data_IF_653156860254
#
_entry.id   IF_653156860254
#
_cell.length_a   1.000
_cell.length_b   1.000
_cell.length_c   1.000
_cell.angle_alpha   90.00
_cell.angle_beta   90.00
_cell.angle_gamma   90.00
#
_symmetry.space_group_name_H-M   'P 1'
#
loop_
_entity.id
_entity.type
_entity.pdbx_description
1 polymer ?
2 polymer ?
3 non-polymer ?
4 non-polymer ?
5 non-polymer ?
6 water ?
#
loop_
_entity_poly.entity_id
_entity_poly.type
_entity_poly.pdbx_seq_one_letter_code
_entity_poly.pdbx_strand_id
2 'polyribonucleotide' '(GTP)GCCAGUCUGGCGUUUGGUGACAGCGCCAAGUUCUUCGGAAUUGGGAAAUCCUACUGGCC' ?
#
# COMPACT_ATOMS: atom_id res chain seq x y z
N UNK A 2 10.26 -4.88 -10.44
CA UNK A 2 10.40 -6.04 -9.56
C UNK A 2 9.08 -6.47 -8.92
N UNK A 3 9.16 -7.24 -7.84
CA UNK A 3 7.96 -7.71 -7.15
C UNK A 3 7.47 -6.66 -6.15
N UNK A 4 6.16 -6.44 -6.09
CA UNK A 4 5.63 -5.51 -5.08
C UNK A 4 5.84 -6.06 -3.67
N UNK A 5 6.19 -5.17 -2.75
CA UNK A 5 6.55 -5.56 -1.39
C UNK A 5 5.56 -4.96 -0.40
N UNK A 6 5.39 -5.66 0.73
CA UNK A 6 4.53 -5.17 1.79
C UNK A 6 5.06 -3.85 2.31
N UNK A 7 4.19 -2.86 2.42
CA UNK A 7 4.60 -1.55 2.87
C UNK A 7 5.12 -0.63 1.78
N UNK A 8 5.14 -1.07 0.53
CA UNK A 8 5.61 -0.23 -0.57
C UNK A 8 4.54 0.79 -0.95
N UNK A 9 4.99 2.02 -1.19
CA UNK A 9 4.10 3.08 -1.67
C UNK A 9 3.82 2.86 -3.16
N UNK A 10 2.59 3.10 -3.57
CA UNK A 10 2.21 3.00 -4.96
C UNK A 10 1.40 4.23 -5.35
N UNK A 11 1.44 4.55 -6.64
CA UNK A 11 0.55 5.53 -7.23
C UNK A 11 -0.44 4.78 -8.11
N UNK A 12 -1.72 4.92 -7.79
CA UNK A 12 -2.77 4.25 -8.55
C UNK A 12 -2.91 4.93 -9.90
N UNK A 13 -2.91 4.14 -10.97
CA UNK A 13 -3.02 4.69 -12.32
C UNK A 13 -4.32 4.32 -13.00
N UNK A 14 -5.02 3.26 -12.57
CA UNK A 14 -6.31 2.89 -13.15
C UNK A 14 -7.31 2.61 -12.04
N UNK A 15 -8.59 2.81 -12.34
CA UNK A 15 -9.66 2.72 -11.38
C UNK A 15 -10.09 4.08 -10.87
N UNK A 16 -11.23 4.10 -10.18
CA UNK A 16 -11.77 5.38 -9.73
C UNK A 16 -10.96 5.99 -8.58
N UNK A 17 -10.06 5.22 -7.97
CA UNK A 17 -9.11 5.76 -7.00
C UNK A 17 -7.80 6.20 -7.65
N UNK A 18 -7.81 6.36 -8.97
CA UNK A 18 -6.59 6.77 -9.69
C UNK A 18 -6.02 8.10 -9.20
N UNK A 19 -4.72 8.21 -9.41
CA UNK A 19 -3.88 9.37 -9.11
C UNK A 19 -3.71 9.61 -7.61
N UNK A 20 -4.20 8.72 -6.76
CA UNK A 20 -3.92 8.78 -5.33
C UNK A 20 -2.72 7.90 -4.99
N UNK A 21 -2.13 8.15 -3.84
CA UNK A 21 -1.08 7.31 -3.30
C UNK A 21 -1.66 6.37 -2.25
N UNK A 22 -1.14 5.14 -2.22
CA UNK A 22 -1.62 4.13 -1.29
C UNK A 22 -0.45 3.27 -0.85
N UNK A 23 -0.73 2.31 0.02
CA UNK A 23 0.28 1.40 0.57
C UNK A 23 -0.13 -0.04 0.27
N UNK A 24 0.83 -0.84 -0.21
CA UNK A 24 0.61 -2.26 -0.35
C UNK A 24 0.59 -2.92 1.03
N UNK A 25 -0.49 -3.62 1.33
CA UNK A 25 -0.61 -4.31 2.62
C UNK A 25 -0.71 -5.82 2.49
N UNK A 26 -0.93 -6.35 1.29
CA UNK A 26 -0.95 -7.79 1.11
C UNK A 26 -0.66 -8.13 -0.34
N UNK A 27 0.18 -9.14 -0.56
CA UNK A 27 0.48 -9.66 -1.89
C UNK A 27 -0.19 -11.02 -2.01
N UNK A 28 -1.22 -11.10 -2.86
CA UNK A 28 -1.93 -12.36 -3.05
C UNK A 28 -1.10 -13.32 -3.89
N UNK A 29 -0.65 -12.87 -5.05
CA UNK A 29 0.19 -13.67 -5.93
C UNK A 29 1.05 -12.72 -6.76
N UNK A 30 1.57 -13.20 -7.87
CA UNK A 30 2.42 -12.38 -8.73
C UNK A 30 1.65 -11.29 -9.47
N UNK A 31 0.32 -11.30 -9.43
CA UNK A 31 -0.48 -10.34 -10.16
C UNK A 31 -1.31 -9.42 -9.27
N UNK A 32 -1.87 -9.92 -8.17
CA UNK A 32 -2.82 -9.17 -7.38
C UNK A 32 -2.26 -8.80 -6.00
N UNK A 33 -2.59 -7.60 -5.55
CA UNK A 33 -2.24 -7.10 -4.24
C UNK A 33 -3.50 -6.48 -3.63
N UNK A 34 -3.40 -6.13 -2.36
CA UNK A 34 -4.39 -5.30 -1.69
C UNK A 34 -3.70 -4.05 -1.19
N UNK A 35 -4.38 -2.91 -1.33
CA UNK A 35 -3.82 -1.62 -0.93
C UNK A 35 -4.78 -0.95 0.05
N UNK A 36 -4.23 -0.05 0.85
CA UNK A 36 -5.03 0.74 1.77
C UNK A 36 -4.23 1.99 2.15
N UNK A 37 -4.95 3.07 2.45
CA UNK A 37 -4.32 4.32 2.85
C UNK A 37 -4.69 4.75 4.26
N UNK A 38 -5.52 3.98 4.97
CA UNK A 38 -5.94 4.34 6.31
C UNK A 38 -6.89 5.51 6.41
N UNK A 39 -7.38 6.04 5.29
CA UNK A 39 -8.28 7.18 5.30
C UNK A 39 -9.56 6.86 4.53
N UNK A 40 -9.58 7.15 3.24
CA UNK A 40 -10.77 6.83 2.47
C UNK A 40 -10.82 5.35 2.11
N UNK A 41 -9.69 4.64 2.22
CA UNK A 41 -9.62 3.20 1.99
C UNK A 41 -8.86 2.57 3.16
N UNK A 42 -9.60 2.13 4.17
CA UNK A 42 -9.00 1.58 5.39
C UNK A 42 -8.78 0.07 5.28
N UNK A 43 -7.95 -0.47 6.20
CA UNK A 43 -7.42 -1.83 6.05
C UNK A 43 -8.53 -2.87 6.05
N UNK A 44 -9.58 -2.64 6.86
CA UNK A 44 -10.63 -3.67 6.99
C UNK A 44 -11.45 -3.81 5.73
N UNK A 45 -11.37 -2.85 4.81
CA UNK A 45 -11.99 -2.94 3.49
C UNK A 45 -10.97 -2.57 2.42
N UNK A 46 -9.77 -3.15 2.52
CA UNK A 46 -8.70 -2.83 1.59
C UNK A 46 -9.10 -3.12 0.15
N UNK A 47 -8.46 -2.40 -0.78
CA UNK A 47 -8.82 -2.47 -2.20
C UNK A 47 -7.95 -3.50 -2.91
N UNK A 48 -8.60 -4.51 -3.48
CA UNK A 48 -7.90 -5.46 -4.35
C UNK A 48 -7.45 -4.77 -5.63
N UNK A 49 -6.24 -5.07 -6.08
CA UNK A 49 -5.72 -4.43 -7.29
C UNK A 49 -4.85 -5.39 -8.09
N UNK A 50 -5.07 -5.42 -9.39
CA UNK A 50 -4.05 -5.92 -10.32
C UNK A 50 -2.84 -5.01 -10.25
N UNK A 51 -1.65 -5.58 -10.09
CA UNK A 51 -0.45 -4.78 -9.91
C UNK A 51 -0.13 -3.96 -11.16
N UNK A 52 -0.64 -4.35 -12.32
CA UNK A 52 -0.46 -3.56 -13.53
C UNK A 52 -1.25 -2.26 -13.51
N UNK A 53 -2.18 -2.09 -12.58
CA UNK A 53 -2.90 -0.84 -12.41
C UNK A 53 -2.30 0.05 -11.35
N UNK A 54 -1.07 -0.24 -10.93
CA UNK A 54 -0.33 0.57 -9.98
C UNK A 54 1.01 0.95 -10.58
N UNK A 55 1.59 2.04 -10.08
CA UNK A 55 2.97 2.41 -10.34
C UNK A 55 3.76 2.23 -9.06
N UNK A 56 4.74 1.34 -9.07
CA UNK A 56 5.57 1.11 -7.89
C UNK A 56 6.50 2.29 -7.65
N UNK A 57 6.43 2.85 -6.43
CA UNK A 57 7.29 3.95 -6.02
C UNK A 57 8.45 3.39 -5.21
N UNK A 58 9.64 3.95 -5.42
CA UNK A 58 10.86 3.46 -4.76
C UNK A 58 10.92 3.96 -3.31
N UNK A 59 9.90 3.57 -2.54
CA UNK A 59 9.83 3.91 -1.12
C UNK A 59 9.01 2.84 -0.42
N UNK A 60 9.60 2.23 0.61
CA UNK A 60 8.97 1.16 1.36
C UNK A 60 9.00 1.56 2.84
N UNK A 61 7.83 1.62 3.46
CA UNK A 61 7.75 2.05 4.86
C UNK A 61 8.20 0.91 5.77
N UNK A 62 9.24 1.08 6.57
CA UNK A 62 9.63 0.01 7.49
C UNK A 62 8.61 -0.20 8.60
N UNK A 63 7.90 0.87 9.01
CA UNK A 63 6.93 0.75 10.09
C UNK A 63 5.77 -0.16 9.70
N UNK A 64 5.30 -0.06 8.46
CA UNK A 64 4.21 -0.93 8.01
C UNK A 64 4.70 -2.37 7.91
N UNK A 65 5.85 -2.57 7.27
CA UNK A 65 6.41 -3.91 7.15
C UNK A 65 6.67 -4.53 8.52
N UNK A 66 7.26 -3.76 9.43
CA UNK A 66 7.52 -4.29 10.78
C UNK A 66 6.22 -4.63 11.50
N UNK A 67 5.17 -3.83 11.28
CA UNK A 67 3.94 -4.07 12.01
C UNK A 67 3.30 -5.39 11.57
N UNK A 68 3.43 -5.76 10.30
CA UNK A 68 2.90 -7.04 9.85
C UNK A 68 3.72 -8.20 10.39
N UNK A 69 5.04 -8.04 10.44
CA UNK A 69 5.89 -9.13 10.93
C UNK A 69 5.66 -9.36 12.42
N UNK A 70 5.62 -8.29 13.21
CA UNK A 70 5.49 -8.43 14.65
C UNK A 70 4.05 -8.67 15.10
N UNK A 71 3.06 -8.07 14.43
CA UNK A 71 1.68 -8.17 14.90
C UNK A 71 0.72 -8.83 13.93
N UNK A 72 1.14 -9.08 12.68
CA UNK A 72 0.27 -9.68 11.69
C UNK A 72 -0.72 -8.72 11.04
N UNK A 73 -0.82 -7.48 11.52
CA UNK A 73 -1.75 -6.51 10.97
C UNK A 73 -1.09 -5.13 10.99
N UNK A 74 -1.80 -4.13 10.48
CA UNK A 74 -1.37 -2.74 10.52
C UNK A 74 -2.59 -1.87 10.82
N UNK A 75 -2.39 -0.80 11.58
CA UNK A 75 -3.49 0.10 11.88
C UNK A 75 -3.63 1.15 10.79
N UNK A 76 -4.82 1.72 10.70
CA UNK A 76 -5.01 2.85 9.79
C UNK A 76 -4.18 4.04 10.20
N UNK A 77 -3.99 4.26 11.50
CA UNK A 77 -3.12 5.34 11.95
C UNK A 77 -1.71 5.22 11.41
N UNK A 78 -1.16 4.00 11.43
CA UNK A 78 0.20 3.79 10.91
C UNK A 78 0.26 3.96 9.40
N UNK A 79 -0.79 3.56 8.68
CA UNK A 79 -0.83 3.80 7.24
C UNK A 79 -0.83 5.29 6.94
N UNK A 80 -1.66 6.06 7.65
CA UNK A 80 -1.71 7.50 7.41
C UNK A 80 -0.36 8.14 7.72
N UNK A 81 0.31 7.67 8.78
CA UNK A 81 1.64 8.19 9.08
C UNK A 81 2.63 7.85 7.98
N UNK A 82 2.60 6.61 7.49
CA UNK A 82 3.53 6.20 6.45
C UNK A 82 3.36 7.04 5.19
N UNK A 83 2.12 7.31 4.79
CA UNK A 83 1.89 8.10 3.59
C UNK A 83 2.22 9.56 3.81
N UNK A 84 1.82 10.11 4.97
CA UNK A 84 2.11 11.52 5.25
C UNK A 84 3.61 11.75 5.35
N UNK A 85 4.34 10.80 5.93
CA UNK A 85 5.80 10.91 5.99
C UNK A 85 6.41 10.77 4.61
N UNK A 86 5.87 9.87 3.79
CA UNK A 86 6.39 9.72 2.43
C UNK A 86 6.24 10.99 1.62
N UNK A 87 5.08 11.66 1.73
CA UNK A 87 4.85 12.87 0.95
C UNK A 87 5.78 14.00 1.40
N UNK A 88 6.12 14.07 2.68
CA UNK A 88 6.97 15.14 3.16
C UNK A 88 8.39 15.03 2.60
N UNK A 89 8.90 13.80 2.49
CA UNK A 89 10.26 13.58 1.98
C UNK A 89 10.34 13.64 0.46
N UNK A 90 9.21 13.80 -0.23
CA UNK A 90 9.20 13.90 -1.68
C UNK A 90 8.30 15.04 -2.15
#
# INVERSE_FOLDING_TARGET
GPSPEIGQIVKIVKGRDRDQFSVIIKRVDDRFVYIADGDKRKVDRAKRKNMNHLKLIDHISPEVRHSFEETGKVTNGKLRFALKKFLEEHADLLKEGE
#
